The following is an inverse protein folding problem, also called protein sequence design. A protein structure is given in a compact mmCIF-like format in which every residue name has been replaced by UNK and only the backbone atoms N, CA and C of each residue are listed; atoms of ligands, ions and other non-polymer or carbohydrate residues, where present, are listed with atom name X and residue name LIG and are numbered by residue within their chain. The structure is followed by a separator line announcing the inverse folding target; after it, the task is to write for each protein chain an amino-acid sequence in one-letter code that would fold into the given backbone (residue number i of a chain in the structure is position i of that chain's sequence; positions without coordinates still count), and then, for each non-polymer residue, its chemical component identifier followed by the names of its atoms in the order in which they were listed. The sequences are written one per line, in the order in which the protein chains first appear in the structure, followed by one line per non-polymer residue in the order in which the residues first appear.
data_IF_830281530601
#
_entry.id   IF_830281530601
#
_cell.length_a   1.000
_cell.length_b   1.000
_cell.length_c   1.000
_cell.angle_alpha   90.00
_cell.angle_beta   90.00
_cell.angle_gamma   90.00
#
_symmetry.space_group_name_H-M   'P 1'
#
loop_
_entity.id
_entity.type
_entity.pdbx_description
1 polymer ?
#
# COMPACT_ATOMS: atom_id res chain seq x y z
N UNK A 1 25.49 -23.82 13.04
CA UNK A 1 26.19 -22.96 13.45
C UNK A 1 26.43 -22.03 12.60
N UNK A 2 26.83 -20.51 13.44
CA UNK A 2 27.00 -19.29 12.87
C UNK A 2 28.07 -19.37 12.15
N UNK A 3 28.52 -19.53 10.96
CA UNK A 3 30.11 -19.19 10.96
C UNK A 3 30.47 -17.93 11.67
N UNK A 4 31.48 -17.72 11.91
CA UNK A 4 31.90 -16.89 12.22
C UNK A 4 32.96 -15.83 11.41
N UNK A 5 32.09 -14.68 11.06
CA UNK A 5 32.47 -14.00 9.80
C UNK A 5 33.84 -13.29 10.01
N UNK A 6 34.88 -13.39 9.71
CA UNK A 6 36.13 -12.60 9.93
C UNK A 6 35.95 -11.44 9.28
N UNK A 7 36.46 -10.43 10.05
CA UNK A 7 36.44 -9.62 9.04
C UNK A 7 37.72 -8.46 9.84
N UNK A 8 38.52 -7.58 9.09
CA UNK A 8 39.55 -6.83 9.67
C UNK A 8 38.83 -5.37 8.65
N UNK A 9 39.86 -4.34 9.39
CA UNK A 9 39.50 -2.92 9.00
C UNK A 9 40.70 -2.36 8.54
N UNK A 10 41.25 -2.14 7.38
CA UNK A 10 42.84 -1.80 6.92
C UNK A 10 42.51 -0.38 5.73
N UNK A 11 43.29 0.66 5.94
CA UNK A 11 43.15 2.16 5.21
C UNK A 11 42.01 2.48 4.96
N UNK A 12 40.81 2.44 6.02
CA UNK A 12 39.75 2.77 5.88
C UNK A 12 38.63 2.18 5.25
N UNK A 13 38.85 1.01 4.99
CA UNK A 13 38.05 -0.18 4.32
C UNK A 13 37.79 -1.16 4.99
N UNK A 14 36.48 -2.08 5.35
CA UNK A 14 36.73 -2.82 6.12
C UNK A 14 36.61 -3.98 4.79
N UNK A 15 37.48 -5.70 5.24
CA UNK A 15 37.38 -6.50 4.47
C UNK A 15 37.19 -7.53 5.14
N UNK A 16 36.27 -8.70 3.89
CA UNK A 16 35.73 -10.04 4.43
C UNK A 16 36.42 -11.04 4.08
N UNK A 17 36.94 -12.19 4.65
CA UNK A 17 37.84 -12.98 4.71
C UNK A 17 36.73 -14.36 4.09
N UNK A 18 37.17 -14.42 2.95
CA UNK A 18 36.38 -15.67 2.26
C UNK A 18 37.24 -17.34 2.19
N UNK A 19 37.02 -18.04 3.05
CA UNK A 19 37.16 -19.29 3.51
C UNK A 19 37.51 -20.57 2.26
N UNK A 20 36.34 -19.87 1.19
CA UNK A 20 36.48 -21.10 0.14
C UNK A 20 37.97 -20.67 -1.09
N UNK A 21 38.34 -19.27 -0.58
CA UNK A 21 39.02 -19.05 -1.99
C UNK A 21 39.93 -18.25 -0.91
N UNK A 22 40.38 -18.37 0.19
CA UNK A 22 41.33 -18.21 0.97
C UNK A 22 41.66 -16.83 0.73
N UNK A 23 41.19 -15.45 0.56
CA UNK A 23 41.01 -14.05 -0.14
C UNK A 23 40.67 -13.66 1.12
N UNK A 24 40.91 -12.27 1.09
CA UNK A 24 39.81 -10.91 1.59
C UNK A 24 39.44 -10.12 0.23
N UNK A 25 38.32 -9.70 0.71
CA UNK A 25 37.23 -8.85 -0.62
C UNK A 25 37.07 -7.79 0.43
N UNK A 26 37.25 -6.53 -0.21
CA UNK A 26 36.81 -5.20 0.12
C UNK A 26 35.35 -5.29 0.35
N UNK A 27 35.02 -4.23 1.13
CA UNK A 27 33.97 -3.46 1.17
C UNK A 27 34.14 -1.73 0.83
N UNK A 28 33.64 -1.90 -0.70
CA UNK A 28 33.98 -0.79 -1.81
C UNK A 28 32.39 0.08 -1.16
N UNK A 29 32.86 1.76 -1.71
CA UNK A 29 31.86 2.77 -1.74
C UNK A 29 31.72 2.96 -2.85
N UNK A 30 30.88 3.33 -4.16
CA UNK A 30 30.79 3.91 -5.70
C UNK A 30 30.82 5.31 -5.40
N UNK A 31 31.24 6.09 -6.23
CA UNK A 31 31.18 7.08 -6.78
C UNK A 31 29.81 8.03 -6.63
N UNK A 32 28.35 7.38 -5.87
CA UNK A 32 27.47 7.32 -5.12
C UNK A 32 27.54 7.71 -3.64
N UNK A 33 28.67 7.35 -3.32
CA UNK A 33 28.88 7.13 -1.60
C UNK A 33 27.92 5.57 -0.96
N UNK A 34 27.05 4.89 -2.14
CA UNK A 34 26.46 3.56 -1.76
C UNK A 34 27.89 2.63 -1.37
N UNK A 35 27.23 2.19 -0.65
CA UNK A 35 28.31 1.16 0.50
C UNK A 35 28.07 -0.69 -0.28
N UNK A 36 28.69 -1.09 -0.59
CA UNK A 36 28.66 -2.78 -1.22
C UNK A 36 29.12 -3.75 -0.21
N UNK A 37 28.22 -4.66 -0.23
CA UNK A 37 28.99 -5.75 0.61
C UNK A 37 28.98 -7.10 -0.49
N UNK A 38 29.83 -7.97 -0.33
CA UNK A 38 30.33 -9.14 -0.89
C UNK A 38 29.27 -10.32 -0.49
N UNK A 39 28.15 -10.86 -0.95
CA UNK A 39 27.84 -11.73 -0.45
C UNK A 39 28.24 -13.12 -0.91
N UNK A 40 28.39 -14.28 -0.38
CA UNK A 40 29.03 -15.76 -0.40
C UNK A 40 28.02 -16.95 -0.15
N UNK A 41 28.14 -17.75 -1.01
CA UNK A 41 29.18 -17.95 -1.75
C UNK A 41 29.54 -17.40 -3.28
N UNK A 42 28.32 -16.93 -3.89
CA UNK A 42 28.24 -15.98 -5.23
C UNK A 42 29.53 -15.45 -5.70
N UNK A 43 29.86 -14.41 -4.64
CA UNK A 43 31.03 -13.47 -4.91
C UNK A 43 30.25 -12.35 -5.60
N UNK A 44 29.18 -11.50 -5.09
CA UNK A 44 28.41 -10.87 -5.45
C UNK A 44 28.17 -9.34 -4.51
N UNK A 45 28.72 -8.26 -5.23
CA UNK A 45 28.60 -7.26 -4.59
C UNK A 45 27.12 -6.51 -4.56
N UNK A 46 26.49 -6.83 -3.35
CA UNK A 46 25.53 -6.26 -3.22
C UNK A 46 25.37 -4.42 -2.57
N UNK A 47 24.82 -3.65 -3.62
CA UNK A 47 24.43 -2.46 -2.57
C UNK A 47 24.25 -2.45 -1.40
N UNK A 48 24.42 -2.09 -0.23
CA UNK A 48 23.52 -1.61 1.17
C UNK A 48 22.69 -0.62 0.92
N UNK A 49 21.61 -0.37 0.39
CA UNK A 49 20.57 0.61 0.69
C UNK A 49 20.11 0.52 2.21
N UNK A 50 20.62 1.56 2.49
CA UNK A 50 19.69 1.88 4.13
C UNK A 50 18.37 2.17 3.30
N UNK A 51 16.95 1.75 3.33
CA UNK A 51 15.56 2.34 2.58
C UNK A 51 15.63 2.83 4.00
N UNK A 52 15.25 3.93 3.99
CA UNK A 52 14.83 4.88 5.35
C UNK A 52 13.58 4.26 5.45
N UNK A 53 13.17 3.93 6.95
CA UNK A 53 12.19 3.49 7.30
C UNK A 53 10.65 3.94 6.34
N UNK A 54 10.28 3.01 6.15
CA UNK A 54 8.92 3.58 5.24
C UNK A 54 7.85 3.35 6.67
N UNK A 55 7.27 5.01 6.64
CA UNK A 55 6.40 5.38 7.60
C UNK A 55 5.25 4.57 7.41
N UNK A 56 5.51 3.77 7.95
CA UNK A 56 3.91 3.09 8.13
C UNK A 56 2.63 4.05 7.74
N UNK A 57 1.83 3.66 6.92
CA UNK A 57 0.99 5.01 6.63
C UNK A 57 -0.11 4.72 7.66
N UNK A 58 -0.55 6.33 8.39
CA UNK A 58 -0.86 6.29 9.01
C UNK A 58 -2.51 5.66 9.18
N UNK A 59 -3.08 6.07 7.70
CA UNK A 59 -4.13 5.49 7.40
C UNK A 59 -3.91 4.09 6.47
N UNK A 60 -5.44 3.23 6.99
CA UNK A 60 -5.82 1.89 6.27
C UNK A 60 -6.39 2.54 5.22
N UNK A 61 -6.45 1.73 3.78
CA UNK A 61 -7.42 1.58 3.34
C UNK A 61 -8.41 0.83 3.30
N UNK A 62 -9.54 1.27 3.32
CA UNK A 62 -10.93 0.28 3.10
C UNK A 62 -11.44 0.15 2.09
N UNK A 63 -12.45 -0.55 1.75
CA UNK A 63 -12.80 -1.15 0.47
C UNK A 63 -12.97 -0.51 -0.61
N UNK A 64 -13.34 0.91 -0.79
CA UNK A 64 -12.74 1.78 -1.78
C UNK A 64 -11.54 1.94 -2.12
N UNK A 65 -10.58 2.33 -1.31
CA UNK A 65 -9.12 2.03 -1.61
C UNK A 65 -8.36 1.19 -2.54
N UNK A 66 -8.85 0.18 -1.84
CA UNK A 66 -8.41 -0.98 -2.34
C UNK A 66 -9.10 -1.75 -3.73
N UNK A 67 -10.19 -1.16 -3.81
CA UNK A 67 -11.40 -1.54 -5.00
C UNK A 67 -10.42 -0.29 -6.27
N UNK A 68 -10.35 0.29 -5.90
CA UNK A 68 -9.46 1.47 -6.74
C UNK A 68 -8.42 0.87 -7.23
N UNK A 69 -7.42 0.18 -6.92
CA UNK A 69 -6.20 0.34 -6.96
C UNK A 69 -6.10 -1.30 -7.60
N UNK A 70 -7.07 -2.40 -7.44
CA UNK A 70 -7.39 -3.15 -8.43
C UNK A 70 -7.76 -2.80 -9.66
N UNK A 71 -8.78 -2.04 -9.88
CA UNK A 71 -9.24 -1.19 -10.91
C UNK A 71 -8.08 -0.55 -11.81
N UNK A 72 -7.45 -0.30 -11.30
CA UNK A 72 -6.38 0.50 -11.77
C UNK A 72 -5.14 -0.25 -12.47
N UNK A 73 -4.67 -1.16 -11.95
CA UNK A 73 -4.09 -2.42 -12.02
C UNK A 73 -4.47 -2.95 -12.92
N UNK A 74 -5.31 -3.80 -13.34
CA UNK A 74 -6.57 -4.25 -14.32
C UNK A 74 -6.46 -3.86 -15.57
N UNK A 75 -7.01 -2.43 -15.22
CA UNK A 75 -8.05 -2.18 -16.44
C UNK A 75 -6.97 -0.63 -16.86
N UNK A 76 -6.54 -0.25 -16.05
CA UNK A 76 -5.56 1.31 -16.16
C UNK A 76 -4.14 1.38 -15.86
N UNK A 77 -3.32 0.17 -16.59
CA UNK A 77 -1.74 0.11 -16.32
C UNK A 77 -1.35 1.47 -16.28
N UNK A 78 -1.43 2.08 -17.71
CA UNK A 78 -0.86 3.30 -17.67
C UNK A 78 -0.82 4.41 -16.74
N UNK A 79 -2.18 4.87 -16.35
CA UNK A 79 -2.69 5.26 -15.28
C UNK A 79 -1.89 4.89 -13.75
N UNK A 80 -2.06 3.54 -13.77
CA UNK A 80 -0.98 3.14 -12.55
C UNK A 80 0.03 3.18 -12.20
N UNK A 81 1.10 2.96 -13.65
CA UNK A 81 2.35 3.12 -13.67
C UNK A 81 2.97 4.76 -13.33
N UNK A 82 1.71 5.83 -13.96
CA UNK A 82 1.76 6.84 -14.01
C UNK A 82 2.01 7.71 -12.44
N UNK A 83 0.92 7.14 -12.15
CA UNK A 83 0.80 7.24 -10.32
C UNK A 83 1.76 6.55 -9.21
N UNK A 84 2.17 5.54 -9.80
CA UNK A 84 3.32 4.49 -8.77
C UNK A 84 4.38 5.86 -8.87
N UNK A 85 4.95 6.61 -9.63
CA UNK A 85 5.98 7.74 -9.76
C UNK A 85 5.80 9.16 -8.97
N UNK A 86 3.98 9.42 -9.65
CA UNK A 86 3.63 10.52 -9.12
C UNK A 86 2.83 10.61 -7.11
N UNK A 87 2.90 9.38 -6.85
CA UNK A 87 1.82 9.26 -5.76
C UNK A 87 0.33 8.85 -5.43
N UNK A 88 1.32 7.00 -5.89
CA UNK A 88 -0.18 6.08 -6.24
C UNK A 88 -1.07 6.55 -4.67
N UNK A 89 -0.24 6.38 -3.31
CA UNK A 89 -1.03 6.03 -1.90
C UNK A 89 -1.46 7.49 -2.11
N UNK A 90 -1.23 8.41 -1.87
CA UNK A 90 -2.03 10.04 -1.99
C UNK A 90 -3.22 9.81 -2.53
N UNK A 91 -3.30 9.18 -4.13
CA UNK A 91 -4.01 9.03 -4.88
C UNK A 91 -5.44 8.41 -4.17
N UNK A 92 -4.77 6.88 -3.86
CA UNK A 92 -5.88 6.07 -3.46
C UNK A 92 -6.36 6.57 -1.61
N UNK A 93 -5.47 6.86 -0.92
CA UNK A 93 -6.20 7.61 0.77
C UNK A 93 -6.95 8.84 -0.03
N UNK A 94 -7.20 9.55 -1.20
CA UNK A 94 -7.89 10.67 -1.17
C UNK A 94 -9.22 9.85 -1.46
N UNK A 95 -9.27 9.11 -2.57
CA UNK A 95 -10.44 8.46 -3.14
C UNK A 95 -11.10 7.57 -2.21
N UNK A 96 -10.15 7.04 -1.68
CA UNK A 96 -11.15 6.17 -0.40
C UNK A 96 -12.06 7.07 0.75
N UNK A 97 -11.22 8.04 0.84
CA UNK A 97 -12.12 9.15 2.00
C UNK A 97 -13.17 9.67 1.47
N UNK A 98 -12.82 10.47 0.03
CA UNK A 98 -13.93 10.86 -0.65
C UNK A 98 -15.06 9.65 -1.18
N UNK A 99 -14.53 8.64 -1.61
CA UNK A 99 -16.09 7.63 -1.48
C UNK A 99 -16.88 6.96 0.32
N UNK A 100 -15.59 7.41 1.25
CA UNK A 100 -16.55 6.89 2.50
C UNK A 100 -17.25 8.17 2.94
N UNK A 101 -17.03 9.40 2.42
CA UNK A 101 -17.80 10.58 2.66
C UNK A 101 -19.17 10.58 2.34
N UNK A 102 -19.25 10.30 0.55
CA UNK A 102 -19.85 10.12 0.07
C UNK A 102 -21.23 8.75 -0.16
N UNK A 103 -20.50 7.82 1.06
CA UNK A 103 -21.31 6.39 1.15
C UNK A 103 -22.05 7.38 2.37
N UNK A 104 -21.67 8.14 3.11
CA UNK A 104 -22.47 8.43 4.62
C UNK A 104 -23.43 9.54 3.90
N UNK A 105 -22.84 10.24 3.52
CA UNK A 105 -24.20 11.29 2.70
C UNK A 105 -24.91 10.77 1.83
N UNK A 106 -24.84 10.25 1.37
CA UNK A 106 -26.01 9.32 0.02
C UNK A 106 -26.68 8.42 1.11
N UNK A 107 -26.17 7.62 1.91
CA UNK A 107 -27.10 7.10 2.71
C UNK A 107 -27.88 7.97 3.48
N UNK A 108 -27.21 8.72 4.02
CA UNK A 108 -28.47 9.64 4.85
C UNK A 108 -29.71 10.31 3.92
N UNK A 109 -29.06 10.78 3.05
CA UNK A 109 -30.21 11.66 2.31
C UNK A 109 -31.15 10.72 0.95
N UNK A 110 -30.66 9.08 0.94
CA UNK A 110 -32.18 8.30 0.43
C UNK A 110 -32.58 7.66 1.27
N UNK A 111 -32.01 7.75 2.66
CA UNK A 111 -32.66 6.65 3.78
C UNK A 111 -33.84 8.20 4.02
N UNK A 112 -33.26 8.95 4.55
CA UNK A 112 -34.42 10.37 4.48
C UNK A 112 -35.71 10.61 3.72
N UNK A 113 -35.31 10.29 2.18
CA UNK A 113 -36.12 10.51 1.16
C UNK A 113 -37.13 9.29 1.30
N UNK A 114 -36.44 8.58 1.23
CA UNK A 114 -37.46 7.27 1.24
C UNK A 114 -38.44 6.75 2.78
N UNK A 115 -37.89 7.59 4.01
CA UNK A 115 -38.68 7.50 4.65
C UNK A 115 -37.92 6.29 5.46
N UNK A 116 -37.01 5.93 6.08
CA UNK A 116 -36.01 5.18 6.33
C UNK A 116 -35.73 5.08 7.88
N UNK A 117 -36.40 5.40 8.63
CA UNK A 117 -36.49 6.34 9.92
C UNK A 117 -35.99 5.00 11.06
N UNK A 118 -35.66 5.67 12.33
CA UNK A 118 -35.62 4.53 13.53
C UNK A 118 -37.09 4.45 14.24
N UNK A 119 -38.01 5.22 13.70
CA UNK A 119 -39.36 4.48 14.32
C UNK A 119 -39.75 3.46 13.06
N UNK A 120 -39.37 3.51 11.91
CA UNK A 120 -39.55 2.41 11.35
C UNK A 120 -38.70 0.74 11.75
N UNK A 121 -37.77 1.24 12.69
CA UNK A 121 -36.88 0.29 13.14
C UNK A 121 -37.37 -0.38 14.11
N UNK A 122 -38.00 0.76 14.87
CA UNK A 122 -38.90 -0.22 16.41
C UNK A 122 -40.37 -0.61 16.05
N UNK A 123 -40.94 -0.39 15.04
CA UNK A 123 -42.29 -1.39 14.65
C UNK A 123 -41.48 -2.41 13.86
N UNK A 124 -40.97 -2.67 12.69
CA UNK A 124 -40.17 -3.58 11.96
C UNK A 124 -38.92 -3.37 11.24
N UNK A 125 -38.40 -3.89 12.44
CA UNK A 125 -37.00 -4.34 12.37
C UNK A 125 -36.48 -5.15 11.05
N UNK A 126 -37.44 -6.12 10.58
CA UNK A 126 -37.23 -7.14 9.17
C UNK A 126 -37.25 -5.52 7.93
N UNK A 127 -37.79 -4.97 7.73
CA UNK A 127 -38.15 -4.34 6.75
C UNK A 127 -37.22 -3.00 6.65
N UNK A 128 -37.12 -2.99 8.22
CA UNK A 128 -36.08 -1.85 7.90
C UNK A 128 -34.96 -1.97 7.56
N UNK A 129 -33.83 -3.43 7.98
CA UNK A 129 -32.53 -4.04 7.63
C UNK A 129 -33.29 -4.40 6.04
N UNK A 130 -33.88 -4.62 5.70
CA UNK A 130 -34.17 -4.86 4.38
C UNK A 130 -34.08 -3.78 3.04
N UNK A 131 -35.17 -2.48 3.62
CA UNK A 131 -34.46 -0.95 2.62
C UNK A 131 -33.17 -0.34 3.01
N UNK A 132 -32.75 -0.43 4.46
CA UNK A 132 -31.85 -0.24 4.39
C UNK A 132 -30.51 -0.59 3.24
N UNK A 133 -30.22 -1.91 3.83
CA UNK A 133 -29.35 -2.93 2.31
C UNK A 133 -29.99 -2.74 1.08
N UNK A 134 -31.12 -2.34 0.66
CA UNK A 134 -31.16 -2.28 -0.57
C UNK A 134 -31.01 -0.08 -0.69
N UNK A 135 -31.01 0.39 -0.03
CA UNK A 135 -30.58 1.70 -0.35
C UNK A 135 -28.79 1.65 -0.15
N UNK A 136 -28.54 1.01 0.57
CA UNK A 136 -27.03 0.47 0.85
C UNK A 136 -25.99 -0.19 -1.01
N UNK A 137 -27.12 -1.09 -1.59
CA UNK A 137 -26.23 -1.48 -2.76
C UNK A 137 -26.67 0.00 -3.69
N UNK A 138 -27.51 0.73 -3.97
CA UNK A 138 -27.90 1.58 -4.97
C UNK A 138 -26.32 2.33 -4.43
N UNK A 139 -26.14 3.28 -3.92
CA UNK A 139 -25.13 3.76 -2.46
C UNK A 139 -23.90 3.03 -3.91
N UNK A 140 -23.76 2.33 -3.31
CA UNK A 140 -22.23 1.52 -3.71
C UNK A 140 -22.26 1.72 -5.36
N UNK A 141 -23.40 1.32 -6.34
CA UNK A 141 -23.23 1.36 -7.54
C UNK A 141 -22.83 2.57 -7.70
N UNK A 142 -23.64 3.65 -7.54
CA UNK A 142 -23.29 5.37 -8.02
C UNK A 142 -21.79 5.17 -7.33
N UNK A 143 -21.16 4.98 -6.34
CA UNK A 143 -19.93 5.39 -5.96
C UNK A 143 -18.72 4.89 -6.96
N UNK A 144 -19.44 3.27 -7.15
CA UNK A 144 -18.60 2.56 -8.28
C UNK A 144 -18.56 2.94 -9.59
N UNK A 145 -19.67 3.46 -9.72
CA UNK A 145 -19.65 3.94 -11.61
C UNK A 145 -18.39 5.17 -11.22
N UNK A 146 -18.64 6.67 -10.44
CA UNK A 146 -18.51 7.72 -10.48
C UNK A 146 -17.37 7.76 -10.13
N UNK A 147 -16.96 7.12 -9.19
CA UNK A 147 -15.61 7.42 -8.40
C UNK A 147 -14.13 5.95 -8.54
N UNK A 148 -15.00 5.12 -8.91
CA UNK A 148 -13.70 3.85 -8.55
C UNK A 148 -13.54 3.40 -10.43
N UNK A 149 -14.16 3.20 -11.23
CA UNK A 149 -14.28 2.79 -12.64
C UNK A 149 -14.32 3.82 -13.72
N UNK A 150 -13.67 4.82 -12.89
CA UNK A 150 -13.49 6.02 -13.59
C UNK A 150 -12.39 5.96 -14.73
#
# INVERSE_FOLDING_TARGET
MKKEIKEKYENGMTYYYCDEVDKWFPQFKDDNNLTYELQLPHFIYIPLIELDPVDEPDYQLTMWGIRRLNYLKQHKSGAYQRLMISGLWEHLVSVDKTCNEMEDLLMEQICKAEGITEEMKRQDMMLWVGMRNNVKNRVREIIYHDYIYV
#
